data_IF_406385419761
#
_entry.id   IF_406385419761
#
_cell.length_a   1.000
_cell.length_b   1.000
_cell.length_c   1.000
_cell.angle_alpha   90.00
_cell.angle_beta   90.00
_cell.angle_gamma   90.00
#
_symmetry.space_group_name_H-M   'P 1'
#
loop_
_entity.id
_entity.type
_entity.pdbx_description
1 polymer ?
#
# COMPACT_ATOMS: atom_id res chain seq x y z
N UNK A 1 -20.54 31.15 45.31
CA UNK A 1 -21.27 29.75 44.91
C UNK A 1 -21.58 29.95 43.44
N UNK A 2 -22.39 30.39 43.02
CA UNK A 2 -22.32 30.34 41.37
C UNK A 2 -20.80 30.96 40.63
N UNK A 3 -20.12 31.14 40.85
CA UNK A 3 -18.77 31.31 40.30
C UNK A 3 -17.90 30.22 39.87
N UNK A 4 -17.91 29.68 41.62
CA UNK A 4 -17.04 28.38 41.45
C UNK A 4 -18.35 27.42 41.07
N UNK A 5 -19.49 26.85 40.74
CA UNK A 5 -20.41 26.20 39.71
C UNK A 5 -20.30 26.31 38.65
N UNK A 6 -19.93 27.57 38.37
CA UNK A 6 -19.74 27.72 36.78
C UNK A 6 -18.31 27.51 35.91
N UNK A 7 -17.45 27.44 36.96
CA UNK A 7 -16.11 27.15 36.60
C UNK A 7 -15.60 25.28 37.04
N UNK A 8 -16.30 24.96 37.42
CA UNK A 8 -16.78 23.71 37.55
C UNK A 8 -17.61 22.66 36.18
N UNK A 9 -18.31 23.20 36.06
CA UNK A 9 -19.35 23.17 34.37
C UNK A 9 -18.38 23.25 33.76
N UNK A 10 -17.59 24.47 33.58
CA UNK A 10 -16.38 24.28 32.27
C UNK A 10 -15.85 23.46 32.24
N UNK A 11 -15.08 22.93 32.92
CA UNK A 11 -13.89 22.43 33.35
C UNK A 11 -14.72 20.46 33.23
N UNK A 12 -16.17 20.26 33.57
CA UNK A 12 -16.57 19.19 33.65
C UNK A 12 -16.86 19.02 31.91
N UNK A 13 -17.42 19.84 30.87
CA UNK A 13 -17.52 20.28 29.55
C UNK A 13 -16.21 19.91 28.90
N UNK A 14 -15.36 20.60 29.78
CA UNK A 14 -13.76 20.28 28.71
C UNK A 14 -13.12 18.99 28.85
N UNK A 15 -13.52 17.77 29.65
CA UNK A 15 -13.33 16.63 29.67
C UNK A 15 -13.69 15.28 28.89
N UNK A 16 -15.23 16.36 28.41
CA UNK A 16 -15.89 15.07 27.33
C UNK A 16 -15.32 15.10 25.45
N UNK A 17 -14.13 15.79 25.51
CA UNK A 17 -13.14 15.80 24.48
C UNK A 17 -12.24 15.11 24.52
N UNK A 18 -11.66 14.10 25.07
CA UNK A 18 -10.86 13.16 25.17
C UNK A 18 -11.74 12.15 24.48
N UNK A 19 -11.27 12.24 23.27
CA UNK A 19 -11.55 10.98 21.84
C UNK A 19 -10.72 9.76 22.34
N UNK A 20 -11.24 8.85 22.82
CA UNK A 20 -10.93 7.50 23.08
C UNK A 20 -10.24 6.90 22.20
N UNK A 21 -8.93 7.17 21.56
CA UNK A 21 -8.55 6.64 20.75
C UNK A 21 -7.96 5.26 21.15
N UNK A 22 -8.62 4.13 20.67
CA UNK A 22 -8.63 3.10 20.89
C UNK A 22 -6.82 2.59 20.94
N UNK A 23 -6.15 1.27 21.12
CA UNK A 23 -4.88 0.85 20.63
C UNK A 23 -5.48 0.38 18.99
N UNK A 24 -4.61 0.55 18.09
CA UNK A 24 -5.07 -0.80 16.79
C UNK A 24 -5.22 -1.79 17.61
N UNK A 25 -5.78 -2.54 17.15
CA UNK A 25 -5.90 -3.93 16.99
C UNK A 25 -5.04 -4.88 15.92
N UNK A 26 -5.30 -6.23 16.47
CA UNK A 26 -4.13 -6.94 15.34
C UNK A 26 -4.53 -7.07 14.52
N UNK A 27 -6.13 -6.72 14.18
CA UNK A 27 -6.42 -6.93 12.69
C UNK A 27 -5.87 -5.88 11.88
N UNK A 28 -5.71 -4.79 12.36
CA UNK A 28 -5.59 -3.53 11.71
C UNK A 28 -3.98 -3.46 11.17
N UNK A 29 -3.27 -3.91 11.96
CA UNK A 29 -1.74 -4.65 11.42
C UNK A 29 -1.68 -5.74 10.37
N UNK A 30 -2.64 -6.65 10.99
CA UNK A 30 -3.10 -7.78 9.83
C UNK A 30 -2.63 -7.77 8.18
N UNK A 31 -4.02 -6.28 8.19
CA UNK A 31 -4.02 -5.96 6.68
C UNK A 31 -3.38 -5.13 6.18
N UNK A 32 -2.52 -4.45 7.13
CA UNK A 32 -1.30 -3.89 6.10
C UNK A 32 0.33 -4.55 6.13
N UNK A 33 -0.05 -5.70 6.85
CA UNK A 33 0.82 -7.12 6.58
C UNK A 33 0.92 -7.92 5.22
N UNK A 34 -1.01 -7.88 5.27
CA UNK A 34 -1.37 -8.52 4.02
C UNK A 34 -1.10 -8.07 2.93
N UNK A 35 -1.13 -6.81 2.62
CA UNK A 35 -1.38 -6.01 1.33
C UNK A 35 0.19 -5.80 0.85
N UNK A 36 1.33 -5.99 2.00
CA UNK A 36 2.35 -6.28 1.55
C UNK A 36 3.31 -7.62 1.29
N UNK A 37 2.21 -8.48 2.18
CA UNK A 37 3.00 -9.84 1.12
C UNK A 37 2.40 -10.08 -0.03
N UNK A 38 0.94 -9.90 -0.37
CA UNK A 38 0.37 -9.74 -1.58
C UNK A 38 1.42 -8.95 -2.77
N UNK A 39 1.64 -8.03 -2.20
CA UNK A 39 3.06 -7.25 -3.27
C UNK A 39 4.21 -8.07 -3.69
N UNK A 40 4.79 -8.60 -2.48
CA UNK A 40 5.93 -9.67 -2.75
C UNK A 40 5.21 -10.30 -3.67
N UNK A 41 4.45 -10.90 -3.00
CA UNK A 41 4.14 -12.42 -4.37
C UNK A 41 3.92 -11.76 -5.76
N UNK A 42 3.27 -10.59 -5.98
CA UNK A 42 3.29 -10.16 -7.49
C UNK A 42 4.81 -9.36 -7.96
N UNK A 43 6.02 -9.81 -6.90
CA UNK A 43 7.44 -9.42 -7.63
C UNK A 43 7.65 -8.23 -7.20
N UNK A 44 6.86 -7.45 -6.22
CA UNK A 44 7.08 -5.90 -6.18
C UNK A 44 8.50 -5.96 -5.63
N UNK A 45 9.47 -6.65 -5.01
CA UNK A 45 10.93 -6.37 -4.82
C UNK A 45 12.06 -5.71 -5.62
N UNK A 46 11.44 -6.24 -7.24
CA UNK A 46 11.96 -6.31 -7.99
C UNK A 46 11.41 -5.27 -9.13
N UNK A 47 9.92 -5.02 -9.14
CA UNK A 47 9.27 -4.49 -9.91
C UNK A 47 8.87 -3.37 -9.16
N UNK A 48 8.47 -2.99 -7.82
CA UNK A 48 8.10 -1.88 -7.10
C UNK A 48 8.92 -1.68 -5.88
N UNK A 49 10.52 -1.62 -5.95
CA UNK A 49 11.02 -1.12 -4.91
C UNK A 49 10.62 -0.68 -3.45
N UNK A 50 10.59 0.41 -4.46
CA UNK A 50 10.64 1.66 -3.50
C UNK A 50 9.13 1.66 -2.85
N UNK A 51 8.37 1.84 -3.22
CA UNK A 51 6.65 1.59 -2.61
C UNK A 51 6.29 0.50 -1.82
N UNK A 52 7.35 -1.13 -2.08
CA UNK A 52 7.09 -2.11 -0.96
C UNK A 52 8.26 -1.77 0.24
N UNK A 53 9.27 -0.97 0.23
CA UNK A 53 9.95 -0.19 0.99
C UNK A 53 9.33 0.72 1.71
N UNK A 54 8.85 1.51 1.24
CA UNK A 54 7.87 2.49 2.20
C UNK A 54 6.73 1.60 2.93
N UNK A 55 5.71 1.18 2.36
CA UNK A 55 4.91 0.10 3.10
C UNK A 55 5.33 -0.05 4.64
N UNK A 56 6.60 -1.24 4.40
CA UNK A 56 7.56 -2.03 5.39
C UNK A 56 7.83 -0.95 6.00
N UNK A 57 8.26 0.64 5.86
CA UNK A 57 9.08 1.28 6.76
C UNK A 57 7.54 2.01 7.83
N UNK A 58 6.46 2.58 6.63
CA UNK A 58 5.47 2.79 7.59
C UNK A 58 5.19 2.05 8.55
N UNK A 59 5.08 0.35 8.42
CA UNK A 59 4.31 -0.25 9.01
C UNK A 59 4.72 -0.91 10.30
N UNK A 60 6.24 -0.37 10.45
CA UNK A 60 7.63 -0.72 11.30
C UNK A 60 7.51 0.77 11.88
N UNK A 61 6.85 2.38 11.87
CA UNK A 61 6.68 3.61 12.53
C UNK A 61 5.34 3.22 13.20
N UNK A 62 4.11 2.25 12.26
CA UNK A 62 2.93 2.22 13.16
C UNK A 62 3.28 1.46 14.62
N UNK A 63 3.87 0.42 14.49
CA UNK A 63 4.49 -0.46 15.33
C UNK A 63 4.99 0.54 16.71
N UNK A 64 5.92 1.28 16.28
CA UNK A 64 6.58 2.40 16.78
C UNK A 64 5.88 3.20 17.91
N UNK A 65 4.97 3.67 16.90
CA UNK A 65 3.74 5.07 17.35
C UNK A 65 2.85 3.96 18.40
N UNK A 66 2.51 3.15 17.87
CA UNK A 66 1.73 1.74 19.17
C UNK A 66 2.40 1.98 20.35
N UNK A 67 3.60 1.46 20.72
CA UNK A 67 4.24 1.03 21.79
C UNK A 67 4.34 2.13 22.66
N UNK A 68 4.96 3.04 21.86
CA UNK A 68 4.74 5.05 22.55
C UNK A 68 3.19 5.40 22.91
N UNK A 69 1.99 4.34 22.13
CA UNK A 69 0.53 5.13 22.85
C UNK A 69 0.36 5.97 22.81
N UNK A 70 0.73 6.65 20.85
CA UNK A 70 0.81 7.42 19.86
C UNK A 70 -0.20 7.15 18.97
N UNK A 71 -1.53 7.06 18.87
CA UNK A 71 -2.19 5.95 18.36
C UNK A 71 -2.79 6.33 17.18
N UNK A 72 -2.79 7.65 17.21
CA UNK A 72 -3.41 8.64 16.00
C UNK A 72 -2.41 8.29 15.24
N UNK A 73 -0.97 8.86 15.51
CA UNK A 73 -0.12 7.97 14.23
C UNK A 73 0.42 6.51 14.18
N UNK A 74 0.16 6.04 14.70
CA UNK A 74 -0.06 4.20 14.12
C UNK A 74 -1.32 4.08 13.58
N UNK A 75 -2.46 5.02 13.49
CA UNK A 75 -3.64 4.54 12.21
C UNK A 75 -3.03 5.17 11.11
N UNK A 76 -2.36 7.01 10.80
CA UNK A 76 -2.35 7.21 9.66
C UNK A 76 -1.45 6.46 9.35
N UNK A 77 0.21 5.70 9.89
CA UNK A 77 0.70 4.80 9.49
C UNK A 77 0.77 3.72 9.18
N UNK A 78 -0.13 2.79 9.96
CA UNK A 78 -1.22 1.46 8.92
C UNK A 78 -1.84 2.00 7.65
N UNK A 79 -2.49 3.00 7.87
CA UNK A 79 -3.35 3.03 6.34
C UNK A 79 -2.15 3.88 5.16
N UNK A 80 -1.09 4.46 5.40
CA UNK A 80 -0.07 4.91 4.34
C UNK A 80 0.73 3.62 4.35
N UNK A 81 1.03 2.55 5.15
CA UNK A 81 1.56 1.18 4.95
C UNK A 81 1.28 0.26 4.16
N UNK A 82 -0.38 0.44 3.81
CA UNK A 82 -1.60 -0.32 2.95
C UNK A 82 -1.79 -0.06 1.42
N UNK A 83 -1.67 2.08 1.86
CA UNK A 83 -2.01 2.43 0.12
C UNK A 83 0.18 1.94 -0.47
N UNK A 84 0.73 2.33 0.20
CA UNK A 84 2.38 1.92 -0.14
C UNK A 84 2.14 0.51 -0.79
N UNK A 85 1.60 -0.31 -0.20
CA UNK A 85 1.69 -2.12 -0.76
C UNK A 85 0.94 -1.82 -1.64
N UNK A 86 -0.42 -1.74 -1.77
CA UNK A 86 -1.22 -1.40 -2.66
C UNK A 86 -0.82 -0.98 -4.23
N UNK A 87 -0.09 0.30 -3.93
CA UNK A 87 0.89 1.10 -4.95
C UNK A 87 1.65 0.18 -5.83
N UNK A 88 2.51 -0.46 -4.40
CA UNK A 88 3.46 -1.25 -5.32
C UNK A 88 2.82 -3.03 -5.77
N UNK A 89 1.89 -3.19 -5.63
CA UNK A 89 1.37 -4.39 -5.65
C UNK A 89 0.66 -3.86 -7.37
N UNK A 90 0.20 -2.91 -7.57
CA UNK A 90 -0.46 -3.06 -9.01
C UNK A 90 0.15 -2.27 -10.04
N UNK A 91 2.02 -1.59 -9.77
CA UNK A 91 2.48 -1.22 -10.23
C UNK A 91 3.65 -2.49 -11.02
N UNK A 92 3.56 -3.66 -9.93
CA UNK A 92 4.53 -4.95 -10.27
C UNK A 92 3.66 -5.53 -11.02
N UNK A 93 2.07 -5.94 -11.23
CA UNK A 93 1.24 -6.08 -12.19
C UNK A 93 1.38 -5.50 -13.57
N UNK A 94 1.01 -4.60 -13.20
CA UNK A 94 1.07 -3.50 -14.80
C UNK A 94 2.84 -3.58 -15.30
N UNK A 95 4.18 -4.23 -15.10
CA UNK A 95 5.24 -4.37 -15.07
C UNK A 95 5.32 -5.78 -15.44
N UNK A 96 4.40 -6.58 -14.87
CA UNK A 96 4.61 -8.10 -15.77
C UNK A 96 3.52 -8.19 -17.02
N UNK A 97 2.21 -7.35 -17.03
CA UNK A 97 1.72 -7.34 -18.30
C UNK A 97 2.51 -6.77 -19.52
N UNK A 98 3.34 -5.81 -19.18
CA UNK A 98 3.89 -5.13 -20.37
C UNK A 98 5.06 -5.83 -20.52
N UNK A 99 5.58 -6.99 -20.07
CA UNK A 99 6.87 -7.73 -20.29
C UNK A 99 5.95 -8.75 -20.98
N UNK A 100 4.91 -8.89 -21.07
CA UNK A 100 3.89 -10.19 -21.29
C UNK A 100 3.75 -9.80 -22.85
N UNK A 101 3.25 -8.76 -23.08
CA UNK A 101 2.77 -7.67 -24.12
C UNK A 101 4.43 -7.80 -25.32
N UNK A 102 5.14 -7.11 -24.37
CA UNK A 102 6.12 -7.13 -25.04
C UNK A 102 7.07 -8.48 -25.81
N UNK A 103 6.71 -9.86 -24.90
CA UNK A 103 7.00 -11.06 -25.48
C UNK A 103 6.14 -11.35 -26.71
N UNK A 104 4.85 -11.11 -26.47
CA UNK A 104 3.57 -11.72 -27.65
C UNK A 104 4.19 -10.56 -28.46
N UNK A 105 4.44 -9.70 -28.76
CA UNK A 105 5.02 -8.97 -30.24
C UNK A 105 6.39 -9.17 -30.44
N UNK A 106 7.33 -9.39 -30.06
CA UNK A 106 8.25 -9.90 -30.60
C UNK A 106 7.86 -11.87 -31.04
N UNK A 107 7.34 -12.32 -30.47
CA UNK A 107 6.46 -13.55 -31.05
C UNK A 107 5.71 -13.13 -32.57
N UNK A 108 4.97 -12.21 -32.45
CA UNK A 108 4.83 -11.98 -33.47
C UNK A 108 5.53 -11.39 -34.57
N UNK A 109 6.47 -10.65 -34.35
CA UNK A 109 6.93 -10.31 -35.34
C UNK A 109 7.94 -11.00 -36.08
N UNK A 110 8.78 -12.15 -34.99
CA UNK A 110 9.43 -13.29 -35.42
C UNK A 110 8.60 -14.45 -36.32
N UNK A 111 7.09 -14.74 -36.70
CA UNK A 111 6.29 -15.40 -37.13
C UNK A 111 6.15 -14.80 -38.53
N UNK A 112 6.16 -13.37 -38.48
CA UNK A 112 5.25 -12.51 -39.86
C UNK A 112 7.07 -12.63 -40.68
N UNK A 113 7.98 -12.64 -39.88
CA UNK A 113 9.60 -12.61 -40.22
C UNK A 113 10.09 -13.95 -41.03
N UNK A 114 9.28 -15.15 -40.36
CA UNK A 114 9.48 -16.63 -41.05
C UNK A 114 8.63 -16.79 -42.34
N UNK A 115 7.11 -16.10 -42.72
CA UNK A 115 6.06 -16.57 -43.60
C UNK A 115 6.83 -15.65 -44.66
N UNK A 116 7.67 -14.31 -44.33
CA UNK A 116 7.93 -13.39 -45.74
C UNK A 116 9.24 -14.39 -46.22
N UNK A 117 9.61 -14.75 -45.13
CA UNK A 117 11.15 -15.74 -45.83
C UNK A 117 11.13 -16.80 -46.67
N UNK A 118 10.10 -17.33 -45.92
CA UNK A 118 9.25 -18.87 -46.50
C UNK A 118 8.46 -18.82 -47.46
N UNK A 119 7.67 -17.82 -47.55
CA UNK A 119 6.74 -17.56 -48.73
C UNK A 119 6.90 -16.65 -49.76
N UNK A 120 8.16 -15.29 -49.80
CA UNK A 120 8.30 -14.43 -50.38
C UNK A 120 7.38 -13.48 -49.60
N UNK A 121 7.77 -11.52 -50.39
CA UNK A 121 6.97 -10.54 -50.13
C UNK A 121 5.46 -10.41 -50.40
N UNK A 122 5.23 -11.70 -51.38
CA UNK A 122 3.58 -11.52 -51.81
C UNK A 122 2.68 -12.02 -51.14
N UNK A 123 3.22 -12.46 -49.85
CA UNK A 123 2.04 -12.68 -48.95
C UNK A 123 1.16 -11.89 -47.86
N UNK A 124 1.74 -10.79 -48.25
CA UNK A 124 0.74 -9.43 -47.13
C UNK A 124 0.00 -8.93 -48.00
#
# INVERSE_FOLDING_TARGET
>A
MHKLSRLLLLLAVGLLAACTSNPPSADNFALAERAIAEAEAAGAEELAPTDLRFARERLQTARTASDQRNYALAFDDLERAEINAMLALEKSRAAAQRRKVNELRRANEALRADLVDTYGEDWQ
#
